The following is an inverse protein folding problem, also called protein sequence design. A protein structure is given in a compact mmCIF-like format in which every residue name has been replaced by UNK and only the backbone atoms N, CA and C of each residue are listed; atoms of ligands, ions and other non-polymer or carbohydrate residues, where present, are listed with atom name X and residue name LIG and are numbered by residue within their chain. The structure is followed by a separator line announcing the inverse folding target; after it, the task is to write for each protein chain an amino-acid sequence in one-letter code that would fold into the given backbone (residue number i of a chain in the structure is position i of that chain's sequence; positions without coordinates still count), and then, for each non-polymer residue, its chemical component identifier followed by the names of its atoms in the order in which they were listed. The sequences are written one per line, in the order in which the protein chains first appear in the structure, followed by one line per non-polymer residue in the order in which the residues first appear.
data_IF_638320756375
#
_entry.id   IF_638320756375
#
_cell.length_a   1.000
_cell.length_b   1.000
_cell.length_c   1.000
_cell.angle_alpha   90.00
_cell.angle_beta   90.00
_cell.angle_gamma   90.00
#
_symmetry.space_group_name_H-M   'P 1'
#
loop_
_entity.id
_entity.type
_entity.pdbx_description
1 polymer ?
#
# COMPACT_ATOMS: atom_id res chain seq x y z
N UNK A 1 17.47 -14.88 -21.91
CA UNK A 1 18.43 -15.11 -20.81
C UNK A 1 17.33 -15.07 -19.32
N UNK A 2 16.72 -16.50 -19.27
CA UNK A 2 15.75 -16.20 -17.90
C UNK A 2 16.47 -15.74 -16.64
N UNK A 3 15.65 -15.06 -16.42
CA UNK A 3 15.82 -13.92 -14.90
C UNK A 3 16.06 -14.51 -13.67
N UNK A 4 15.29 -15.75 -13.65
CA UNK A 4 14.21 -16.90 -12.58
C UNK A 4 15.37 -17.44 -12.18
N UNK A 5 16.57 -18.04 -12.70
CA UNK A 5 17.78 -18.45 -11.89
C UNK A 5 18.46 -17.52 -11.29
N UNK A 6 18.73 -16.13 -11.76
CA UNK A 6 19.38 -15.56 -10.78
C UNK A 6 18.96 -14.83 -9.58
N UNK A 7 17.89 -14.45 -9.53
CA UNK A 7 16.96 -14.43 -8.54
C UNK A 7 16.72 -15.65 -7.27
N UNK A 8 17.06 -16.84 -7.84
CA UNK A 8 16.71 -17.61 -6.65
C UNK A 8 18.32 -18.24 -6.28
N UNK A 9 19.15 -17.63 -6.62
CA UNK A 9 20.84 -17.68 -6.36
C UNK A 9 20.93 -15.98 -5.17
N UNK A 10 20.15 -15.39 -5.34
CA UNK A 10 19.75 -14.05 -4.70
C UNK A 10 19.64 -14.14 -3.37
N UNK A 11 18.85 -15.15 -3.07
CA UNK A 11 18.04 -15.18 -1.79
C UNK A 11 17.44 -16.80 -1.03
N UNK A 12 18.07 -17.95 -2.04
CA UNK A 12 18.17 -18.89 -1.51
C UNK A 12 19.70 -19.76 -1.58
N UNK A 13 19.65 -20.73 -0.56
CA UNK A 13 20.98 -21.74 -0.99
C UNK A 13 20.59 -22.93 -1.18
N UNK A 14 21.33 -23.57 -2.17
CA UNK A 14 20.73 -24.36 -2.81
C UNK A 14 21.57 -25.68 -1.62
N UNK A 15 21.03 -26.53 -1.62
CA UNK A 15 21.88 -27.48 -0.40
C UNK A 15 21.08 -28.84 -0.25
N UNK A 16 21.62 -29.90 -0.31
CA UNK A 16 21.19 -31.59 0.23
C UNK A 16 21.03 -31.14 1.62
N UNK A 17 20.04 -31.92 2.34
CA UNK A 17 19.62 -31.16 3.62
C UNK A 17 20.31 -32.35 4.57
N UNK A 18 21.25 -32.93 4.20
CA UNK A 18 22.45 -33.04 5.39
C UNK A 18 23.87 -32.87 5.09
N UNK A 19 23.82 -31.48 4.33
CA UNK A 19 25.07 -31.07 4.57
C UNK A 19 25.29 -29.53 5.26
N UNK A 20 26.08 -29.58 5.25
CA UNK A 20 26.68 -28.24 6.15
C UNK A 20 27.64 -27.16 5.58
N UNK A 21 26.92 -26.03 5.16
CA UNK A 21 27.49 -24.79 4.76
C UNK A 21 28.95 -24.36 5.37
N UNK A 22 29.88 -24.75 4.81
CA UNK A 22 31.19 -24.10 4.78
C UNK A 22 31.36 -22.76 4.69
N UNK A 23 32.09 -21.79 5.41
CA UNK A 23 32.30 -20.20 5.19
C UNK A 23 32.59 -20.39 3.19
N UNK A 24 32.16 -19.70 2.60
CA UNK A 24 32.42 -19.13 1.09
C UNK A 24 34.09 -18.74 1.06
N UNK A 25 34.82 -19.64 0.39
CA UNK A 25 36.54 -18.58 -0.32
C UNK A 25 35.94 -17.40 -0.75
N UNK A 26 36.53 -16.52 -0.64
CA UNK A 26 36.82 -14.80 -0.79
C UNK A 26 36.68 -14.50 -1.92
N UNK A 27 36.67 -15.35 -3.49
CA UNK A 27 36.55 -15.44 -4.71
C UNK A 27 34.97 -15.07 -4.88
N UNK A 28 34.51 -16.14 -4.13
CA UNK A 28 33.07 -15.34 -4.33
C UNK A 28 32.28 -14.42 -3.86
N UNK A 29 32.57 -13.62 -2.99
CA UNK A 29 32.19 -12.10 -2.54
C UNK A 29 32.34 -11.22 -3.50
N UNK A 30 33.52 -11.71 -4.31
CA UNK A 30 34.02 -10.23 -5.73
C UNK A 30 32.52 -10.90 -6.68
N UNK A 31 31.71 -11.56 -6.50
CA UNK A 31 30.04 -11.79 -7.39
C UNK A 31 29.07 -11.59 -6.64
N UNK A 32 29.38 -11.22 -5.43
CA UNK A 32 27.68 -10.85 -4.84
C UNK A 32 27.20 -9.52 -5.37
N UNK A 33 26.24 -9.30 -5.99
CA UNK A 33 26.15 -8.31 -6.09
C UNK A 33 25.82 -7.11 -4.81
N UNK A 34 26.66 -6.04 -4.89
CA UNK A 34 26.10 -5.04 -3.78
C UNK A 34 24.98 -4.97 -3.86
N UNK A 35 24.81 -5.42 -2.24
CA UNK A 35 23.37 -5.07 -1.79
C UNK A 35 22.76 -3.30 -1.82
N UNK A 36 21.71 -3.12 -2.68
CA UNK A 36 21.58 -1.74 -3.20
C UNK A 36 20.80 -1.08 -2.17
N UNK A 37 20.75 -0.19 -1.65
CA UNK A 37 20.32 0.88 -1.05
C UNK A 37 18.86 0.76 -0.73
N UNK A 38 18.17 -0.18 -1.40
CA UNK A 38 16.91 0.14 -1.29
C UNK A 38 16.11 -1.02 -0.54
N UNK A 39 16.55 -1.95 0.41
CA UNK A 39 16.15 -2.59 1.98
C UNK A 39 15.90 -1.52 2.46
N UNK A 40 15.21 -0.65 3.12
CA UNK A 40 15.94 0.50 4.17
C UNK A 40 15.56 -0.09 5.46
N UNK A 41 15.89 -1.09 6.04
CA UNK A 41 15.15 -1.90 7.12
C UNK A 41 17.17 -2.16 7.73
N UNK A 42 17.33 -0.63 8.67
CA UNK A 42 18.11 -0.87 9.82
C UNK A 42 19.86 -1.05 9.66
N UNK A 43 20.04 -1.98 8.09
CA UNK A 43 21.51 -2.03 7.99
C UNK A 43 22.71 -0.57 8.09
N UNK A 44 22.49 0.79 7.97
CA UNK A 44 23.57 1.40 8.46
C UNK A 44 24.13 1.27 9.45
N UNK A 45 23.86 0.64 10.37
CA UNK A 45 24.91 0.13 11.95
C UNK A 45 25.66 -1.15 11.34
N UNK A 46 26.13 -1.83 10.32
CA UNK A 46 26.56 -3.00 10.14
C UNK A 46 27.84 -2.30 8.72
N UNK A 47 27.25 -1.24 8.43
CA UNK A 47 28.43 -1.20 7.12
C UNK A 47 30.03 -0.88 7.82
N UNK A 48 29.87 -0.04 9.31
CA UNK A 48 30.84 0.16 10.06
C UNK A 48 32.16 -1.12 10.76
N UNK A 49 31.25 -2.46 10.82
CA UNK A 49 31.29 -3.53 11.38
C UNK A 49 32.25 -4.48 10.32
N UNK A 50 31.85 -3.94 9.26
CA UNK A 50 32.58 -4.95 7.69
C UNK A 50 34.11 -4.20 7.90
N UNK A 51 34.70 -3.36 8.25
CA UNK A 51 35.76 -2.88 8.00
C UNK A 51 36.93 -3.40 9.20
N UNK A 52 36.69 -3.98 9.82
CA UNK A 52 37.36 -4.41 10.99
C UNK A 52 37.85 -5.78 10.92
N UNK A 53 37.69 -6.64 10.17
CA UNK A 53 38.23 -7.83 10.60
C UNK A 53 38.92 -8.32 9.37
N UNK A 54 39.76 -8.20 8.13
CA UNK A 54 40.63 -8.63 7.33
C UNK A 54 41.62 -9.04 7.19
N UNK A 55 42.22 -9.47 8.53
CA UNK A 55 43.22 -10.00 8.65
C UNK A 55 43.55 -11.69 9.56
N UNK A 56 43.68 -12.27 8.93
CA UNK A 56 43.37 -13.87 9.08
C UNK A 56 43.30 -14.32 10.60
N UNK A 57 42.65 -15.37 10.15
CA UNK A 57 41.30 -16.28 10.54
C UNK A 57 41.94 -18.00 10.14
N UNK A 58 42.56 -18.32 11.10
CA UNK A 58 42.73 -19.93 10.89
C UNK A 58 41.17 -20.60 10.56
N UNK A 59 41.54 -21.78 9.51
CA UNK A 59 40.18 -22.40 8.97
C UNK A 59 40.06 -23.52 10.13
N UNK A 60 40.69 -23.57 11.83
CA UNK A 60 40.38 -24.50 12.92
C UNK A 60 39.67 -24.13 13.42
N UNK A 61 38.37 -22.60 13.02
CA UNK A 61 36.79 -22.20 13.99
C UNK A 61 36.19 -23.35 14.08
N UNK A 62 36.26 -23.39 15.63
CA UNK A 62 35.69 -24.37 16.47
C UNK A 62 33.43 -24.32 16.36
N UNK A 63 33.65 -23.28 15.35
CA UNK A 63 31.75 -22.77 15.45
C UNK A 63 30.91 -23.56 14.51
N UNK A 64 30.38 -24.52 14.55
CA UNK A 64 29.30 -25.41 13.79
C UNK A 64 27.76 -25.04 14.50
N UNK A 65 27.01 -24.59 14.01
CA UNK A 65 25.80 -23.92 14.40
C UNK A 65 24.71 -24.61 13.42
N UNK A 66 23.51 -25.32 14.51
CA UNK A 66 22.55 -26.03 14.02
C UNK A 66 21.28 -24.99 14.00
N UNK A 67 21.14 -24.80 12.72
CA UNK A 67 20.02 -23.60 12.17
C UNK A 67 18.72 -24.54 12.39
N UNK A 68 17.48 -24.12 12.72
CA UNK A 68 16.15 -24.63 12.86
C UNK A 68 15.68 -24.24 11.85
N UNK A 69 15.15 -24.93 10.65
CA UNK A 69 14.01 -24.78 9.61
C UNK A 69 12.71 -25.18 9.89
N UNK A 70 11.55 -24.32 9.33
CA UNK A 70 10.43 -24.68 9.17
C UNK A 70 10.39 -25.47 7.91
N UNK A 71 9.00 -26.46 8.01
CA UNK A 71 9.19 -27.18 6.39
C UNK A 71 8.82 -26.40 5.03
N UNK A 72 8.56 -24.89 5.00
CA UNK A 72 7.85 -24.64 3.73
C UNK A 72 9.38 -23.50 3.44
N UNK A 73 10.37 -23.61 4.06
CA UNK A 73 12.06 -23.12 3.83
C UNK A 73 12.23 -23.92 2.58
N UNK A 74 11.99 -24.95 2.51
CA UNK A 74 12.33 -26.05 1.73
C UNK A 74 11.92 -26.02 0.40
N UNK A 75 12.39 -25.48 -0.99
CA UNK A 75 11.69 -25.93 -2.16
C UNK A 75 12.40 -27.02 -2.64
N UNK A 76 11.76 -27.39 -3.93
CA UNK A 76 12.80 -28.05 -4.59
C UNK A 76 11.95 -27.06 -6.23
N UNK A 77 13.53 -27.11 -6.66
CA UNK A 77 13.18 -26.35 -8.13
C UNK A 77 14.57 -26.89 -9.05
N UNK A 78 13.92 -27.66 -10.43
CA UNK A 78 14.39 -28.76 -11.20
C UNK A 78 14.96 -29.57 -10.74
N UNK A 79 14.42 -29.87 -9.73
CA UNK A 79 14.58 -31.56 -8.94
C UNK A 79 15.80 -31.46 -7.81
N UNK A 80 16.45 -29.73 -8.20
CA UNK A 80 17.30 -29.64 -6.58
C UNK A 80 16.46 -28.94 -5.44
N UNK A 81 16.84 -29.18 -4.03
CA UNK A 81 16.45 -28.44 -3.24
C UNK A 81 17.10 -27.23 -2.80
N UNK A 82 16.52 -26.04 -2.81
CA UNK A 82 16.88 -25.29 -2.24
C UNK A 82 16.12 -24.67 -0.64
N UNK A 83 16.91 -23.91 -0.23
CA UNK A 83 16.57 -23.17 1.51
C UNK A 83 16.61 -21.90 1.11
N UNK A 84 15.06 -21.37 1.42
CA UNK A 84 14.85 -19.97 0.87
C UNK A 84 13.97 -19.18 1.83
N UNK A 85 14.45 -18.28 2.77
CA UNK A 85 14.47 -18.07 3.85
C UNK A 85 14.48 -16.46 3.59
N UNK A 86 13.72 -16.08 4.51
CA UNK A 86 13.53 -14.04 4.72
C UNK A 86 14.41 -13.75 5.58
N UNK A 87 15.33 -14.44 5.79
CA UNK A 87 16.54 -14.39 7.61
C UNK A 87 17.49 -14.99 6.63
N UNK A 88 17.83 -14.95 5.39
CA UNK A 88 18.58 -15.24 4.42
C UNK A 88 20.21 -14.43 5.06
N UNK A 89 20.00 -13.29 5.32
CA UNK A 89 21.49 -11.83 5.71
C UNK A 89 21.88 -12.89 6.92
N UNK A 90 21.18 -13.35 8.26
CA UNK A 90 21.77 -13.53 9.14
C UNK A 90 22.50 -15.04 8.65
N UNK A 91 21.98 -15.75 7.97
CA UNK A 91 22.66 -17.10 7.62
C UNK A 91 24.17 -16.41 7.22
N UNK A 92 24.06 -15.22 5.88
CA UNK A 92 25.60 -14.66 5.48
C UNK A 92 26.11 -13.82 6.46
N UNK A 93 26.01 -13.31 6.92
CA UNK A 93 26.61 -12.74 8.47
C UNK A 93 27.30 -14.34 9.27
N UNK A 94 26.63 -15.07 9.86
CA UNK A 94 27.18 -16.36 10.59
C UNK A 94 28.11 -16.76 9.47
N UNK A 95 27.85 -17.00 8.16
CA UNK A 95 28.78 -17.57 7.34
C UNK A 95 30.15 -16.86 7.09
N UNK A 96 30.34 -15.45 6.70
CA UNK A 96 31.36 -15.24 6.73
C UNK A 96 31.54 -13.88 7.60
N UNK A 97 30.96 -13.30 8.18
CA UNK A 97 31.23 -12.23 9.60
C UNK A 97 31.92 -13.56 10.76
N UNK A 98 30.93 -14.38 11.20
CA UNK A 98 31.54 -15.25 12.15
C UNK A 98 32.64 -16.66 11.85
N UNK A 99 32.75 -16.55 10.47
CA UNK A 99 33.21 -17.78 10.16
C UNK A 99 32.17 -19.18 10.47
N UNK A 100 31.39 -19.29 10.82
CA UNK A 100 30.66 -20.40 11.70
C UNK A 100 30.44 -21.41 10.52
N UNK A 101 30.29 -22.67 10.47
CA UNK A 101 29.89 -23.58 9.17
C UNK A 101 28.55 -23.61 9.95
N UNK A 102 27.49 -23.79 9.16
CA UNK A 102 25.93 -23.83 9.38
C UNK A 102 25.18 -25.24 8.96
N UNK A 103 24.45 -26.20 9.59
CA UNK A 103 24.41 -27.17 9.23
C UNK A 103 22.16 -26.66 9.82
N UNK A 104 21.35 -27.24 8.64
CA UNK A 104 20.05 -27.22 8.90
C UNK A 104 19.32 -28.24 9.54
N UNK A 105 18.66 -28.02 10.21
CA UNK A 105 17.74 -28.92 10.90
C UNK A 105 16.25 -29.00 10.85
N UNK A 106 15.31 -29.39 10.52
CA UNK A 106 14.21 -28.93 9.70
C UNK A 106 13.26 -29.79 10.64
N UNK A 107 12.26 -28.70 11.02
CA UNK A 107 11.41 -28.92 12.34
C UNK A 107 10.00 -29.48 11.43
N UNK A 108 9.52 -30.94 11.92
CA UNK A 108 8.14 -31.60 11.25
C UNK A 108 7.06 -30.46 11.20
N UNK A 109 6.65 -29.46 11.86
CA UNK A 109 5.92 -28.83 12.59
C UNK A 109 6.20 -27.36 11.92
N UNK A 110 5.35 -26.57 11.26
CA UNK A 110 5.12 -25.15 10.43
C UNK A 110 5.00 -23.80 11.36
N UNK A 111 5.31 -24.09 12.81
CA UNK A 111 4.87 -23.23 13.60
C UNK A 111 6.01 -23.04 14.49
N UNK A 112 5.74 -21.95 15.70
CA UNK A 112 6.97 -21.62 16.19
C UNK A 112 7.27 -22.71 18.01
N UNK A 113 5.79 -23.50 18.12
CA UNK A 113 5.12 -23.60 19.48
C UNK A 113 4.94 -23.06 20.83
N UNK A 114 4.41 -23.86 21.45
CA UNK A 114 3.64 -23.59 22.44
C UNK A 114 4.14 -24.61 23.97
N UNK A 115 3.98 -24.05 25.34
CA UNK A 115 4.19 -24.94 26.08
C UNK A 115 3.30 -25.99 26.29
N UNK A 116 3.01 -27.25 26.40
CA UNK A 116 1.79 -28.40 26.91
C UNK A 116 1.57 -28.17 28.18
N UNK A 117 0.78 -28.47 29.24
CA UNK A 117 0.16 -28.98 30.53
C UNK A 117 1.32 -29.74 30.43
N UNK A 118 2.07 -31.09 29.97
CA UNK A 118 2.88 -31.74 30.50
C UNK A 118 4.32 -30.66 30.59
N UNK A 119 4.31 -29.64 30.28
CA UNK A 119 5.84 -28.87 30.52
C UNK A 119 6.68 -29.12 29.88
N UNK A 120 5.71 -29.60 28.21
CA UNK A 120 7.03 -29.89 26.83
C UNK A 120 6.67 -29.05 26.07
N UNK A 121 7.49 -28.63 25.12
CA UNK A 121 7.42 -27.27 24.06
C UNK A 121 7.06 -28.36 22.84
N UNK A 122 6.53 -27.78 21.85
CA UNK A 122 5.76 -28.12 20.26
C UNK A 122 6.55 -27.42 19.16
N UNK A 123 6.04 -28.08 18.49
CA UNK A 123 6.66 -26.47 17.06
C UNK A 123 8.44 -26.69 17.09
N UNK A 124 8.92 -25.76 16.29
CA UNK A 124 10.14 -25.84 15.93
C UNK A 124 10.64 -25.45 17.97
N UNK A 125 10.30 -24.59 18.69
CA UNK A 125 10.91 -24.64 19.88
C UNK A 125 11.38 -25.99 20.52
N UNK A 126 10.35 -26.86 20.41
CA UNK A 126 10.20 -28.04 20.89
C UNK A 126 12.00 -28.71 20.47
N UNK A 127 12.10 -27.80 19.34
CA UNK A 127 13.86 -28.71 18.69
C UNK A 127 15.45 -27.85 19.87
N UNK A 128 14.91 -26.75 20.11
CA UNK A 128 15.73 -25.76 20.91
C UNK A 128 15.70 -26.78 22.45
N UNK A 129 14.65 -26.96 23.00
CA UNK A 129 14.20 -27.83 24.59
C UNK A 129 15.12 -29.08 24.34
N UNK A 130 14.86 -29.89 23.10
CA UNK A 130 15.98 -31.26 22.93
C UNK A 130 17.47 -31.36 22.25
N UNK A 131 18.04 -29.57 22.40
CA UNK A 131 19.26 -29.57 21.67
C UNK A 131 19.70 -29.85 21.02
N UNK A 132 18.53 -29.85 19.85
CA UNK A 132 18.75 -30.10 18.82
C UNK A 132 19.28 -29.05 17.47
N UNK A 133 18.86 -27.55 17.95
CA UNK A 133 19.09 -26.34 16.83
C UNK A 133 19.89 -25.42 18.35
N UNK A 134 20.94 -24.56 17.57
CA UNK A 134 21.72 -23.45 18.63
C UNK A 134 20.75 -22.49 18.30
N UNK A 135 20.14 -22.28 16.86
CA UNK A 135 19.36 -20.94 17.02
C UNK A 135 18.11 -21.10 15.65
N UNK A 136 17.11 -20.28 15.96
CA UNK A 136 16.12 -19.93 15.13
C UNK A 136 16.37 -19.29 14.48
N UNK A 137 16.70 -18.64 12.88
CA UNK A 137 16.68 -17.15 12.54
C UNK A 137 14.99 -16.71 12.00
N UNK A 138 13.95 -16.74 12.49
CA UNK A 138 12.75 -16.15 12.51
C UNK A 138 12.31 -15.45 13.72
N UNK A 139 11.40 -14.55 12.94
CA UNK A 139 10.63 -14.02 14.17
C UNK A 139 9.29 -14.76 14.96
N UNK A 140 10.09 -14.46 16.40
CA UNK A 140 9.14 -14.90 17.16
C UNK A 140 8.35 -13.84 18.10
N UNK A 141 6.72 -13.86 18.09
CA UNK A 141 6.32 -12.61 19.21
C UNK A 141 6.97 -13.39 20.20
N UNK A 142 7.58 -12.63 21.49
CA UNK A 142 8.27 -13.08 22.94
C UNK A 142 6.50 -12.76 23.85
N UNK A 143 6.67 -14.39 24.26
CA UNK A 143 5.46 -14.50 25.37
C UNK A 143 6.61 -15.05 26.52
N UNK A 144 5.81 -14.90 27.67
CA UNK A 144 6.44 -15.00 29.05
C UNK A 144 6.89 -16.58 29.32
N UNK A 145 6.02 -17.88 28.91
CA UNK A 145 6.61 -18.65 28.31
C UNK A 145 8.21 -19.28 27.70
N UNK A 146 7.82 -18.25 26.70
CA UNK A 146 9.22 -18.95 26.30
C UNK A 146 10.64 -18.21 26.55
N UNK A 147 10.45 -17.37 27.55
CA UNK A 147 11.75 -16.41 28.55
C UNK A 147 12.53 -17.44 29.00
N UNK A 148 11.78 -18.94 29.58
CA UNK A 148 12.13 -19.81 30.23
C UNK A 148 12.85 -20.52 29.30
N UNK A 149 12.53 -20.78 27.57
CA UNK A 149 13.54 -21.47 27.25
C UNK A 149 14.67 -20.57 25.96
N UNK A 150 14.29 -19.82 25.91
CA UNK A 150 15.15 -18.74 24.93
C UNK A 150 15.63 -17.91 26.09
N UNK A 151 17.28 -17.07 25.08
CA UNK A 151 18.25 -16.35 25.76
C UNK A 151 17.52 -14.95 25.14
N UNK A 152 16.69 -13.91 26.23
CA UNK A 152 16.30 -12.85 25.31
C UNK A 152 17.56 -12.08 25.38
N UNK A 153 18.88 -12.15 26.12
CA UNK A 153 19.69 -11.13 25.75
C UNK A 153 20.53 -11.80 24.53
N UNK A 154 20.34 -12.38 23.19
CA UNK A 154 20.97 -12.62 22.48
C UNK A 154 19.64 -12.93 21.30
N UNK A 155 18.75 -12.45 21.63
CA UNK A 155 17.02 -11.57 20.81
C UNK A 155 17.96 -10.58 19.83
N UNK A 156 17.94 -10.58 18.50
CA UNK A 156 17.99 -9.38 17.62
C UNK A 156 16.97 -8.62 17.93
N UNK A 157 16.43 -7.49 18.05
CA UNK A 157 15.09 -6.49 18.01
C UNK A 157 14.71 -6.30 17.00
N UNK A 158 13.51 -7.29 16.44
CA UNK A 158 12.94 -6.68 15.12
C UNK A 158 12.02 -5.55 15.89
N UNK A 159 11.96 -4.35 15.64
CA UNK A 159 11.07 -2.98 15.65
C UNK A 159 10.59 -3.20 14.32
N UNK A 160 9.24 -4.29 14.57
CA UNK A 160 8.40 -4.35 13.52
C UNK A 160 7.48 -2.98 13.68
N UNK A 161 6.86 -1.94 12.91
CA UNK A 161 5.77 -1.56 13.19
C UNK A 161 4.44 -2.21 12.35
N UNK A 162 3.74 -2.97 13.14
CA UNK A 162 2.77 -3.94 12.60
C UNK A 162 1.59 -2.75 12.23
N UNK A 163 1.53 -2.01 10.85
CA UNK A 163 0.32 -1.40 10.62
C UNK A 163 -0.76 -2.51 9.96
N UNK A 164 -1.46 -2.32 11.44
CA UNK A 164 -2.88 -2.82 11.22
C UNK A 164 -3.81 -2.32 9.95
N UNK A 165 -3.89 -2.55 8.74
CA UNK A 165 -5.24 -2.15 7.81
C UNK A 165 -5.93 -2.36 7.97
N UNK A 166 -6.85 -1.60 8.70
CA UNK A 166 -8.56 -2.30 8.93
C UNK A 166 -8.79 -1.73 7.16
N UNK A 167 -9.73 -2.47 6.63
CA UNK A 167 -10.54 -1.96 5.86
C UNK A 167 -11.49 -1.06 6.16
N UNK A 168 -11.14 0.00 5.11
CA UNK A 168 -11.94 0.79 5.41
C UNK A 168 -13.59 0.39 5.27
N UNK A 169 -14.43 0.23 6.39
CA UNK A 169 -16.04 0.67 5.53
C UNK A 169 -16.39 1.23 4.61
N UNK A 170 -16.44 1.17 3.18
CA UNK A 170 -17.28 1.80 2.63
C UNK A 170 -18.72 2.01 3.13
N UNK A 171 -19.15 3.24 3.93
CA UNK A 171 -19.92 3.84 4.52
C UNK A 171 -20.46 4.36 2.69
N UNK A 172 -21.62 3.74 1.98
CA UNK A 172 -21.46 4.00 0.96
C UNK A 172 -22.55 5.30 1.41
N UNK A 173 -21.95 6.47 0.89
CA UNK A 173 -22.23 7.55 1.12
C UNK A 173 -23.35 8.18 -0.01
N UNK A 174 -24.84 7.81 0.16
CA UNK A 174 -25.71 8.03 -0.15
C UNK A 174 -26.18 9.57 -0.28
N UNK A 175 -25.41 10.60 -0.42
CA UNK A 175 -25.55 11.78 -0.39
C UNK A 175 -26.34 12.13 -2.14
N UNK A 176 -27.11 12.73 -2.26
CA UNK A 176 -27.70 13.11 -3.48
C UNK A 176 -27.08 14.58 -4.07
N UNK A 177 -26.25 15.26 -3.48
CA UNK A 177 -26.06 16.42 -3.73
C UNK A 177 -24.33 15.93 -3.72
N UNK A 178 -24.12 14.70 -4.13
CA UNK A 178 -22.61 14.75 -4.06
C UNK A 178 -22.05 15.06 -5.35
N UNK A 179 -22.70 15.30 -6.63
CA UNK A 179 -22.14 15.71 -7.72
C UNK A 179 -22.17 17.52 -7.50
N UNK A 180 -22.58 18.13 -6.49
CA UNK A 180 -22.26 19.53 -6.18
C UNK A 180 -20.83 19.42 -5.52
N UNK A 181 -20.38 18.57 -4.75
CA UNK A 181 -19.18 18.68 -3.75
C UNK A 181 -18.09 19.00 -5.09
N UNK A 182 -18.33 18.91 -6.24
CA UNK A 182 -16.70 19.00 -7.24
C UNK A 182 -16.69 20.00 -7.54
N UNK A 183 -17.35 21.13 -7.38
CA UNK A 183 -17.06 22.88 -6.95
C UNK A 183 -17.18 23.53 -6.30
N UNK A 184 -16.88 24.43 -5.71
CA UNK A 184 -17.15 25.54 -4.39
C UNK A 184 -18.51 26.32 -4.96
N UNK A 185 -19.45 26.64 -3.68
CA UNK A 185 -20.72 27.15 -4.28
C UNK A 185 -20.71 28.36 -5.33
N UNK A 186 -19.62 29.09 -4.86
CA UNK A 186 -19.13 30.54 -5.88
C UNK A 186 -19.07 30.00 -7.29
N UNK A 187 -18.63 29.11 -7.96
CA UNK A 187 -18.56 28.37 -9.03
C UNK A 187 -19.74 28.17 -9.51
N UNK A 188 -20.73 27.39 -8.72
CA UNK A 188 -21.88 27.10 -8.98
C UNK A 188 -22.41 28.37 -9.22
N UNK A 189 -22.85 29.57 -8.68
CA UNK A 189 -23.73 30.50 -8.39
C UNK A 189 -22.85 31.24 -9.83
N UNK A 190 -21.74 31.14 -10.11
CA UNK A 190 -21.23 31.59 -11.43
C UNK A 190 -21.42 30.89 -12.51
N UNK A 191 -21.87 29.99 -12.45
CA UNK A 191 -22.62 29.15 -13.39
C UNK A 191 -23.97 29.45 -13.98
N UNK A 192 -24.87 29.82 -12.51
CA UNK A 192 -26.18 30.25 -12.57
C UNK A 192 -26.44 31.68 -13.33
N UNK A 193 -25.75 32.36 -12.85
CA UNK A 193 -25.92 33.76 -13.12
C UNK A 193 -25.23 34.29 -14.48
N UNK A 194 -24.01 33.63 -15.29
CA UNK A 194 -23.97 33.57 -15.99
C UNK A 194 -25.26 33.19 -17.24
N UNK A 195 -25.82 32.21 -16.96
CA UNK A 195 -26.98 31.51 -17.29
C UNK A 195 -27.80 33.05 -17.49
N UNK A 196 -28.43 33.75 -16.18
CA UNK A 196 -29.13 34.60 -16.12
C UNK A 196 -28.63 35.85 -17.20
N UNK A 197 -27.58 35.63 -17.29
CA UNK A 197 -26.95 37.06 -17.94
C UNK A 197 -27.05 36.53 -19.60
N UNK A 198 -26.92 35.45 -19.93
CA UNK A 198 -27.27 35.06 -21.65
C UNK A 198 -28.58 35.46 -21.86
N UNK A 199 -29.41 34.84 -20.83
CA UNK A 199 -30.87 34.98 -21.07
C UNK A 199 -31.34 36.46 -21.39
N UNK A 200 -30.70 37.15 -20.17
CA UNK A 200 -31.02 38.92 -20.58
C UNK A 200 -30.41 39.39 -21.72
N UNK A 201 -29.20 39.19 -22.03
CA UNK A 201 -28.80 39.37 -22.98
C UNK A 201 -30.03 39.39 -24.59
N UNK A 202 -30.09 38.23 -24.61
CA UNK A 202 -30.95 37.38 -25.92
C UNK A 202 -31.97 38.41 -25.98
N UNK A 203 -33.24 38.25 -24.69
CA UNK A 203 -34.11 39.05 -24.68
C UNK A 203 -33.95 40.45 -24.73
N UNK A 204 -33.45 41.12 -24.61
CA UNK A 204 -32.85 42.56 -25.07
C UNK A 204 -32.30 42.70 -26.52
N UNK A 205 -31.59 41.55 -27.16
CA UNK A 205 -31.01 41.72 -28.09
C UNK A 205 -32.57 41.40 -29.11
N UNK A 206 -33.36 41.00 -28.84
CA UNK A 206 -34.56 40.55 -29.95
C UNK A 206 -35.30 41.86 -29.52
N UNK A 207 -35.95 42.29 -28.15
CA UNK A 207 -36.27 43.56 -28.44
C UNK A 207 -35.77 44.59 -29.34
N UNK A 208 -34.46 45.33 -29.06
CA UNK A 208 -33.91 46.29 -30.08
C UNK A 208 -34.00 45.65 -31.41
N UNK A 209 -33.66 44.55 -31.68
CA UNK A 209 -33.99 44.48 -33.51
C UNK A 209 -35.64 44.74 -33.46
N UNK A 210 -36.37 44.33 -32.67
CA UNK A 210 -38.09 44.56 -33.22
C UNK A 210 -38.17 45.98 -33.13
N UNK A 211 -37.78 46.87 -32.03
CA UNK A 211 -37.73 48.44 -32.46
C UNK A 211 -37.17 48.83 -33.52
N UNK A 212 -36.09 48.35 -34.17
CA UNK A 212 -34.99 48.95 -35.07
C UNK A 212 -36.38 48.25 -36.84
N UNK A 213 -36.77 47.59 -36.33
CA UNK A 213 -37.77 46.63 -37.40
C UNK A 213 -38.40 47.85 -38.10
N UNK A 214 -39.31 48.03 -36.85
CA UNK A 214 -40.82 48.89 -36.51
C UNK A 214 -40.09 50.60 -37.30
N UNK A 215 -38.60 51.10 -36.82
CA UNK A 215 -39.06 52.21 -37.77
C UNK A 215 -38.32 52.35 -39.21
N UNK A 216 -37.82 51.18 -39.77
CA UNK A 216 -37.88 50.91 -40.71
C UNK A 216 -38.89 50.80 -42.14
N UNK A 217 -39.88 49.85 -41.11
CA UNK A 217 -41.50 49.93 -42.10
C UNK A 217 -42.32 51.61 -42.08
N UNK A 218 -42.09 52.30 -42.78
CA UNK A 218 -43.09 53.51 -42.30
C UNK A 218 -44.50 52.95 -42.71
N UNK A 219 -45.56 53.55 -41.77
CA UNK A 219 -46.87 53.19 -41.77
C UNK A 219 -47.85 53.33 -43.10
N UNK A 220 -47.55 52.98 -43.88
CA UNK A 220 -48.87 53.13 -44.87
C UNK A 220 -49.69 52.44 -45.74
N UNK A 221 -49.47 51.30 -45.12
CA UNK A 221 -50.75 49.98 -45.38
C UNK A 221 -49.94 48.77 -44.54
N UNK A 222 -51.33 48.58 -43.84
CA UNK A 222 -51.50 47.50 -42.82
C UNK A 222 -51.59 47.58 -41.23
N UNK A 223 -52.48 48.14 -41.03
CA UNK A 223 -53.48 48.56 -39.92
C UNK A 223 -54.07 47.17 -40.23
N UNK A 224 -54.04 45.73 -39.00
CA UNK A 224 -55.29 44.84 -39.13
C UNK A 224 -54.24 43.38 -38.57
N UNK A 225 -54.51 42.30 -37.58
CA UNK A 225 -54.19 41.07 -37.18
C UNK A 225 -53.16 40.75 -36.67
N UNK A 226 -52.18 41.41 -36.22
CA UNK A 226 -50.59 41.38 -35.29
C UNK A 226 -50.64 41.31 -33.44
N UNK A 227 -51.60 41.32 -32.86
CA UNK A 227 -51.23 41.67 -31.68
C UNK A 227 -51.96 40.42 -30.46
N UNK A 228 -51.84 39.41 -31.39
CA UNK A 228 -52.48 38.25 -30.22
C UNK A 228 -51.41 37.47 -30.19
N UNK A 229 -50.38 37.20 -30.56
CA UNK A 229 -48.67 36.52 -31.00
C UNK A 229 -47.88 37.15 -29.88
N UNK A 230 -47.50 37.86 -29.39
CA UNK A 230 -46.91 38.54 -28.48
C UNK A 230 -46.86 38.40 -27.05
N UNK A 231 -48.12 38.53 -26.52
CA UNK A 231 -48.36 38.04 -25.19
C UNK A 231 -47.86 36.94 -24.71
N UNK A 232 -47.97 35.99 -26.02
CA UNK A 232 -47.84 34.55 -25.60
C UNK A 232 -46.23 33.61 -25.28
N UNK A 233 -45.24 34.98 -25.73
CA UNK A 233 -43.77 35.20 -25.70
C UNK A 233 -43.36 35.21 -24.43
N UNK A 234 -43.80 36.74 -24.27
CA UNK A 234 -43.72 37.22 -22.67
C UNK A 234 -43.75 36.06 -21.23
N UNK A 235 -45.36 35.16 -21.27
CA UNK A 235 -45.65 34.64 -20.59
C UNK A 235 -44.66 33.23 -20.38
N UNK A 236 -44.45 33.06 -21.73
CA UNK A 236 -43.28 31.69 -21.90
C UNK A 236 -42.00 32.24 -20.92
N UNK A 237 -41.21 33.25 -21.47
CA UNK A 237 -40.68 34.01 -20.54
C UNK A 237 -40.51 33.86 -19.23
N UNK A 238 -41.79 34.44 -19.23
CA UNK A 238 -42.02 34.68 -17.27
C UNK A 238 -41.99 33.77 -16.48
N UNK A 239 -42.63 32.36 -17.07
CA UNK A 239 -43.00 30.81 -16.64
C UNK A 239 -40.96 30.53 -16.81
N UNK A 240 -40.47 30.78 -17.77
CA UNK A 240 -39.64 29.80 -17.29
C UNK A 240 -38.19 30.39 -16.49
N UNK A 241 -38.15 31.33 -16.32
CA UNK A 241 -37.79 32.34 -15.27
C UNK A 241 -38.45 31.75 -13.51
N UNK A 242 -39.50 31.60 -13.60
CA UNK A 242 -40.30 31.45 -12.27
C UNK A 242 -39.93 30.36 -12.35
N UNK A 243 -39.79 28.84 -13.35
CA UNK A 243 -39.53 27.70 -12.21
C UNK A 243 -38.27 27.61 -12.04
N UNK A 244 -37.09 28.55 -12.97
CA UNK A 244 -35.72 28.52 -12.52
C UNK A 244 -35.99 29.17 -11.20
N UNK A 245 -36.54 29.89 -10.76
CA UNK A 245 -36.42 30.43 -9.41
C UNK A 245 -36.97 29.59 -8.52
N UNK A 246 -38.01 29.21 -8.30
CA UNK A 246 -38.36 28.21 -7.75
C UNK A 246 -37.62 26.82 -7.28
N UNK A 247 -37.18 26.04 -8.27
CA UNK A 247 -36.02 25.24 -8.56
C UNK A 247 -34.96 26.03 -7.13
N UNK A 248 -34.23 26.85 -7.44
CA UNK A 248 -33.44 27.52 -6.58
C UNK A 248 -33.87 27.75 -5.43
N UNK A 249 -34.97 28.10 -4.65
CA UNK A 249 -35.46 28.06 -4.05
C UNK A 249 -35.84 27.17 -3.01
N UNK A 250 -36.04 26.46 -3.57
CA UNK A 250 -35.95 24.66 -3.52
C UNK A 250 -34.82 24.28 -3.19
N UNK A 251 -34.03 24.58 -3.65
CA UNK A 251 -32.35 23.95 -3.30
C UNK A 251 -31.72 24.70 -2.51
N UNK A 252 -32.07 26.26 -2.15
CA UNK A 252 -31.51 26.87 -0.90
C UNK A 252 -32.42 26.67 0.64
N UNK A 253 -33.61 25.86 0.28
CA UNK A 253 -34.30 25.89 1.22
C UNK A 253 -33.38 24.45 1.64
N UNK A 254 -33.73 23.91 0.78
CA UNK A 254 -32.99 22.19 1.39
C UNK A 254 -31.27 22.22 2.02
N UNK A 255 -30.58 23.49 1.61
CA UNK A 255 -29.75 23.78 1.98
C UNK A 255 -29.14 24.20 3.20
N UNK A 256 -30.62 25.25 3.80
CA UNK A 256 -30.94 25.73 5.33
C UNK A 256 -31.17 24.95 5.84
N UNK A 257 -31.89 23.71 5.72
CA UNK A 257 -32.28 22.45 6.57
C UNK A 257 -31.05 21.93 6.83
N UNK A 258 -29.81 21.33 5.76
CA UNK A 258 -29.16 21.02 6.31
C UNK A 258 -28.01 20.76 7.36
N UNK A 259 -28.00 22.73 7.45
CA UNK A 259 -27.07 23.38 8.04
C UNK A 259 -27.55 23.60 9.77
N UNK A 260 -29.20 22.85 10.22
CA UNK A 260 -29.89 23.07 10.89
C UNK A 260 -29.90 21.47 11.84
N UNK A 261 -29.12 20.81 11.71
CA UNK A 261 -28.88 19.08 11.66
C UNK A 261 -27.34 19.20 12.26
#
# INVERSE_FOLDING_TARGET
MSILPKLINDFCFKMDLNETIWPLDISLYNSMPVISSTISWSMSSFQNFAQIEREKVDRNTSCNLRAGLFPNEIFIIYGEQYICSSSYEIYLMLLHYYRCSISFVVSNESYGGYLTSNGSWTGILKLVQQNKIDFIPHMFSMEYNRHQLLDHKQLFPQEHTTTMLTQKHYLINDDPFRLFHAYTLDIWLLILTSFLCFTFLTNSLECLIAINLKEKFCPSMFIVHHSSNRSNQWLRFHHIVNNLIDMFVLSAKFATIRNSK
#
